data_IF_407927067941
#
_entry.id   IF_407927067941
#
_cell.length_a   1.000
_cell.length_b   1.000
_cell.length_c   1.000
_cell.angle_alpha   90.00
_cell.angle_beta   90.00
_cell.angle_gamma   90.00
#
_symmetry.space_group_name_H-M   'P 1'
#
loop_
_entity.id
_entity.type
_entity.pdbx_description
1 polymer ?
#
# COMPACT_ATOMS: atom_id res chain seq x y z
N UNK A 1 5.74 32.87 -8.45
CA UNK A 1 4.61 32.88 -7.15
C UNK A 1 3.32 32.35 -6.69
N UNK A 2 3.03 32.90 -8.22
CA UNK A 2 1.55 32.72 -8.56
C UNK A 2 0.75 31.02 -8.15
N UNK A 3 1.41 30.48 -9.77
CA UNK A 3 1.58 28.97 -9.45
C UNK A 3 1.54 27.89 -8.14
N UNK A 4 2.75 28.26 -7.44
CA UNK A 4 2.85 27.95 -6.20
C UNK A 4 1.65 27.65 -4.98
N UNK A 5 1.21 29.56 -5.44
CA UNK A 5 0.06 30.00 -3.86
C UNK A 5 -1.23 29.04 -4.77
N UNK A 6 -1.46 29.04 -6.04
CA UNK A 6 -2.61 28.10 -6.37
C UNK A 6 -2.55 26.89 -6.49
N UNK A 7 -0.90 26.28 -6.66
CA UNK A 7 -1.08 24.63 -5.92
C UNK A 7 -1.05 24.48 -4.95
N UNK A 8 -0.56 25.34 -4.13
CA UNK A 8 -0.87 24.98 -2.31
C UNK A 8 -2.55 25.21 -1.91
N UNK A 9 -3.16 25.71 -2.83
CA UNK A 9 -4.91 26.33 -2.23
C UNK A 9 -5.54 24.92 -3.23
N UNK A 10 -5.22 24.61 -4.11
CA UNK A 10 -6.38 22.83 -4.72
C UNK A 10 -5.42 22.14 -3.69
N UNK A 11 -4.16 21.79 -3.17
CA UNK A 11 -3.91 20.75 -2.76
C UNK A 11 -4.64 20.80 -1.10
N UNK A 12 -4.54 21.92 -0.13
CA UNK A 12 -5.01 22.25 0.53
C UNK A 12 -6.81 21.93 0.63
N UNK A 13 -7.07 22.63 -0.24
CA UNK A 13 -8.81 22.05 -0.24
C UNK A 13 -8.69 20.79 -1.16
N UNK A 14 -7.88 20.19 -1.22
CA UNK A 14 -8.11 18.59 -1.70
C UNK A 14 -7.75 17.49 -0.45
N UNK A 15 -6.91 18.20 0.32
CA UNK A 15 -6.63 17.66 1.51
C UNK A 15 -7.93 17.63 2.59
N UNK A 16 -8.00 18.87 2.27
CA UNK A 16 -9.58 19.37 3.67
C UNK A 16 -11.12 18.35 2.85
N UNK A 17 -11.22 17.89 1.85
CA UNK A 17 -12.53 16.81 0.91
C UNK A 17 -12.06 15.72 1.49
N UNK A 18 -10.64 15.51 1.30
CA UNK A 18 -10.44 13.90 1.94
C UNK A 18 -10.40 13.81 2.98
N UNK A 19 -10.03 14.78 4.33
CA UNK A 19 -10.16 14.69 5.49
C UNK A 19 -11.94 14.10 5.76
N UNK A 20 -12.84 15.10 5.28
CA UNK A 20 -14.10 15.68 5.45
C UNK A 20 -15.07 14.17 4.80
N UNK A 21 -14.50 13.40 3.77
CA UNK A 21 -15.02 11.91 3.42
C UNK A 21 -14.51 11.11 4.05
N UNK A 22 -13.45 10.81 4.57
CA UNK A 22 -12.51 9.77 5.35
C UNK A 22 -13.73 9.33 6.45
N UNK A 23 -14.94 9.85 7.00
CA UNK A 23 -15.32 9.73 8.01
C UNK A 23 -17.22 9.34 7.59
N UNK A 24 -17.58 9.21 5.92
CA UNK A 24 -18.27 8.70 5.66
C UNK A 24 -18.67 7.25 4.53
N UNK A 25 -17.57 7.18 3.97
CA UNK A 25 -17.50 6.42 2.86
C UNK A 25 -17.05 5.07 3.02
N UNK A 26 -17.99 3.95 2.87
CA UNK A 26 -17.53 2.91 2.62
C UNK A 26 -16.64 2.20 1.10
N UNK A 27 -16.63 1.16 0.46
CA UNK A 27 -15.79 0.96 -0.66
C UNK A 27 -16.28 1.38 -1.80
N UNK A 28 -17.92 1.63 -1.74
CA UNK A 28 -18.59 1.82 -2.97
C UNK A 28 -18.47 3.14 -3.27
N UNK A 29 -18.20 4.16 -2.51
CA UNK A 29 -17.56 5.36 -3.23
C UNK A 29 -16.07 5.84 -2.80
N UNK A 30 -15.78 4.51 -3.05
CA UNK A 30 -13.77 4.17 -3.54
C UNK A 30 -13.74 5.13 -4.75
N UNK A 31 -14.21 4.02 -5.66
CA UNK A 31 -14.32 4.32 -7.49
C UNK A 31 -14.58 5.75 -7.37
N UNK A 32 -15.46 5.88 -7.42
CA UNK A 32 -16.21 7.73 -7.59
C UNK A 32 -14.96 8.75 -7.29
N UNK A 33 -14.07 8.49 -5.60
CA UNK A 33 -13.48 9.24 -4.95
C UNK A 33 -12.28 8.98 -5.90
N UNK A 34 -11.72 7.82 -6.80
CA UNK A 34 -10.66 7.54 -7.22
C UNK A 34 -10.38 8.36 -8.71
N UNK A 35 -11.98 8.53 -9.25
CA UNK A 35 -12.34 9.21 -10.36
C UNK A 35 -11.88 10.76 -10.51
N UNK A 36 -12.60 11.22 -9.66
CA UNK A 36 -12.21 12.58 -8.97
C UNK A 36 -11.19 13.18 -8.96
N UNK A 37 -10.25 12.25 -8.13
CA UNK A 37 -8.28 12.44 -7.79
C UNK A 37 -7.94 12.80 -9.40
N UNK A 38 -8.81 11.42 -9.81
CA UNK A 38 -7.63 11.70 -11.69
C UNK A 38 -8.03 12.76 -12.24
N UNK A 39 -9.01 13.00 -12.53
CA UNK A 39 -9.94 13.91 -12.67
C UNK A 39 -9.11 15.85 -12.39
N UNK A 40 -9.11 15.78 -11.35
CA UNK A 40 -8.48 17.13 -10.59
C UNK A 40 -6.57 17.14 -11.12
N UNK A 41 -6.52 15.90 -11.06
CA UNK A 41 -4.97 16.27 -11.57
C UNK A 41 -4.99 15.95 -13.42
N UNK A 42 -5.69 15.56 -14.09
CA UNK A 42 -5.84 16.13 -15.18
C UNK A 42 -5.79 17.43 -15.89
N UNK A 43 -7.15 17.92 -15.08
CA UNK A 43 -7.76 19.04 -15.19
C UNK A 43 -6.48 20.90 -14.61
N UNK A 44 -5.21 19.82 -13.58
CA UNK A 44 -4.35 20.58 -13.31
C UNK A 44 -3.40 20.80 -13.84
N UNK A 45 -2.99 19.65 -15.19
CA UNK A 45 -2.22 19.47 -15.91
C UNK A 45 -2.36 20.33 -17.31
N UNK A 46 -3.82 20.41 -17.76
CA UNK A 46 -4.81 20.70 -18.48
C UNK A 46 -4.64 22.87 -18.39
N UNK A 47 -4.47 23.20 -16.89
CA UNK A 47 -4.45 24.41 -16.30
C UNK A 47 -2.51 24.80 -16.66
N UNK A 48 -1.77 23.33 -16.35
CA UNK A 48 -0.54 24.01 -16.44
C UNK A 48 -0.08 24.22 -18.53
N UNK A 49 -0.59 23.01 -18.97
CA UNK A 49 -0.52 23.19 -20.60
C UNK A 49 -0.95 24.64 -20.88
N UNK A 50 -1.83 25.10 -20.46
CA UNK A 50 -2.59 26.40 -20.73
C UNK A 50 -1.52 27.62 -20.27
N UNK A 51 -0.77 27.70 -19.00
CA UNK A 51 0.10 28.36 -18.16
C UNK A 51 1.69 28.95 -18.74
N UNK A 52 2.29 27.47 -19.23
CA UNK A 52 3.41 26.99 -19.73
C UNK A 52 3.60 26.46 -21.12
N UNK A 53 2.77 26.29 -21.65
CA UNK A 53 2.84 25.77 -22.78
C UNK A 53 2.07 24.21 -22.29
N UNK A 54 2.27 23.61 -24.17
CA UNK A 54 1.46 21.80 -24.21
C UNK A 54 2.65 21.05 -23.58
N UNK A 55 4.12 21.25 -23.97
CA UNK A 55 4.85 20.51 -23.58
C UNK A 55 5.17 20.45 -21.74
N UNK A 56 5.07 21.12 -21.14
CA UNK A 56 5.07 21.10 -19.42
C UNK A 56 4.16 20.51 -18.93
N UNK A 57 2.78 21.07 -19.72
CA UNK A 57 1.59 19.82 -19.58
C UNK A 57 1.74 18.36 -19.65
N UNK A 58 2.27 17.66 -20.87
CA UNK A 58 2.42 17.06 -21.21
C UNK A 58 3.93 16.17 -20.51
N UNK A 59 4.81 17.07 -20.07
CA UNK A 59 5.75 16.54 -19.30
C UNK A 59 4.98 16.12 -17.41
N UNK A 60 4.08 17.29 -17.15
CA UNK A 60 3.54 16.79 -15.94
C UNK A 60 2.68 15.69 -16.01
N UNK A 61 1.98 15.52 -17.10
CA UNK A 61 1.24 13.97 -17.10
C UNK A 61 1.59 13.02 -17.02
N UNK A 62 3.52 13.27 -17.78
CA UNK A 62 4.24 12.19 -17.56
C UNK A 62 4.63 11.76 -16.41
N UNK A 63 5.02 12.55 -15.62
CA UNK A 63 5.61 12.30 -14.37
C UNK A 63 4.44 11.86 -13.48
N UNK A 64 3.17 12.68 -13.16
CA UNK A 64 2.03 11.94 -12.40
C UNK A 64 2.03 10.51 -12.91
N UNK A 65 1.73 9.92 -14.49
CA UNK A 65 1.45 8.69 -14.55
C UNK A 65 2.10 7.65 -14.05
N UNK A 66 3.82 7.92 -14.58
CA UNK A 66 4.62 6.50 -14.27
C UNK A 66 4.45 6.90 -12.77
N UNK A 67 4.55 7.91 -11.73
CA UNK A 67 4.58 8.13 -10.21
C UNK A 67 3.42 7.53 -9.31
N UNK A 68 1.86 7.83 -10.33
CA UNK A 68 1.00 7.09 -10.01
C UNK A 68 0.75 5.49 -10.07
N UNK A 69 1.27 5.02 -11.07
CA UNK A 69 1.40 3.95 -11.73
C UNK A 69 2.88 3.34 -10.62
N UNK A 70 3.82 3.94 -9.41
CA UNK A 70 4.74 3.28 -8.87
C UNK A 70 4.09 3.31 -7.73
N UNK A 71 2.93 4.28 -7.39
CA UNK A 71 2.73 4.07 -5.91
C UNK A 71 1.38 2.97 -5.53
N UNK A 72 0.93 2.50 -7.01
CA UNK A 72 0.25 1.14 -6.78
C UNK A 72 0.76 0.35 -6.11
N UNK A 73 2.31 0.17 -6.59
CA UNK A 73 2.89 -1.32 -5.84
C UNK A 73 3.06 -0.82 -4.76
N UNK A 74 2.92 0.31 -3.68
CA UNK A 74 3.21 0.90 -2.67
C UNK A 74 1.67 0.36 -1.75
N UNK A 75 0.71 0.11 -2.16
CA UNK A 75 -0.41 -0.34 -1.44
C UNK A 75 -0.51 -1.82 -1.54
N UNK A 76 0.06 -2.70 -2.15
CA UNK A 76 0.67 -4.19 -1.36
C UNK A 76 1.13 -4.02 -0.50
N UNK A 77 2.06 -3.34 -0.08
CA UNK A 77 2.72 -3.20 1.06
C UNK A 77 1.74 -2.62 2.15
N UNK A 78 1.20 -1.41 1.89
CA UNK A 78 -0.06 -1.06 3.17
C UNK A 78 -0.78 -2.26 3.29
N UNK A 79 -1.29 -3.02 2.47
CA UNK A 79 -2.10 -4.28 3.27
C UNK A 79 -1.35 -5.31 3.78
N UNK A 80 -0.02 -5.44 3.61
CA UNK A 80 0.86 -5.84 4.29
C UNK A 80 0.70 -5.87 5.63
N UNK A 81 1.43 -4.61 5.91
CA UNK A 81 1.31 -4.03 7.42
C UNK A 81 0.35 -3.54 8.42
N UNK A 82 -1.34 -3.62 7.40
CA UNK A 82 -1.92 -3.36 8.34
C UNK A 82 -2.70 -4.91 8.58
N UNK A 83 -2.29 -6.27 7.98
CA UNK A 83 -2.64 -7.55 8.23
C UNK A 83 -1.29 -7.77 9.30
N UNK A 84 -0.46 -7.50 9.21
CA UNK A 84 0.80 -7.67 10.13
C UNK A 84 0.27 -7.09 11.41
N UNK A 85 0.27 -5.94 11.61
CA UNK A 85 -0.39 -4.90 12.58
C UNK A 85 -1.56 -5.27 13.07
N UNK A 86 -2.63 -6.14 12.61
CA UNK A 86 -3.89 -6.39 13.11
C UNK A 86 -4.94 -4.66 13.20
N UNK A 87 -4.38 -3.99 12.46
CA UNK A 87 -5.61 -2.77 11.97
C UNK A 87 -6.89 -3.04 11.48
N UNK A 88 -8.16 -2.88 11.62
CA UNK A 88 -9.16 -3.21 11.62
C UNK A 88 -9.81 -2.34 10.26
N UNK A 89 -10.13 -2.69 9.23
CA UNK A 89 -11.06 -2.23 8.20
C UNK A 89 -11.20 -0.70 8.39
N UNK A 90 -12.46 -0.51 9.75
CA UNK A 90 -12.21 0.67 9.94
C UNK A 90 -11.21 1.37 10.82
N UNK A 91 -10.02 1.57 10.86
CA UNK A 91 -9.27 2.46 11.68
C UNK A 91 -8.23 2.44 10.29
N UNK A 92 -8.19 1.86 9.18
CA UNK A 92 -6.98 1.87 8.28
C UNK A 92 -6.66 3.31 7.61
N UNK A 93 -8.69 4.00 6.84
CA UNK A 93 -8.61 5.08 6.61
C UNK A 93 -7.99 6.28 7.20
N UNK A 94 -7.57 6.14 8.65
CA UNK A 94 -6.94 6.97 10.05
C UNK A 94 -5.81 7.16 9.25
N UNK A 95 -4.80 6.13 9.43
CA UNK A 95 -3.73 5.47 9.67
C UNK A 95 -3.40 6.28 8.10
N UNK A 96 -3.77 6.00 7.05
CA UNK A 96 -3.50 6.22 5.62
C UNK A 96 -3.29 7.94 5.22
N UNK A 97 -4.77 8.28 5.80
CA UNK A 97 -4.51 9.97 6.07
C UNK A 97 -3.26 10.39 6.58
N UNK A 98 -2.84 10.05 7.85
CA UNK A 98 -1.72 10.51 8.10
C UNK A 98 -0.70 10.29 7.67
N UNK A 99 -0.71 8.95 7.35
CA UNK A 99 0.74 8.11 6.19
C UNK A 99 0.88 9.58 4.85
N UNK A 100 -0.29 9.33 4.43
CA UNK A 100 -0.16 10.70 3.15
C UNK A 100 0.28 11.51 3.31
N UNK A 101 -0.14 11.91 4.41
CA UNK A 101 0.13 14.01 4.84
C UNK A 101 1.63 13.79 5.49
N UNK A 102 2.03 13.26 5.87
CA UNK A 102 3.47 12.95 6.56
C UNK A 102 4.45 12.36 5.23
N UNK A 103 3.80 11.95 4.10
CA UNK A 103 4.45 11.14 3.08
C UNK A 103 5.14 12.77 2.35
N UNK A 104 3.88 13.41 1.99
CA UNK A 104 3.54 14.35 1.40
C UNK A 104 5.16 15.91 2.33
N UNK A 105 4.80 15.97 2.99
CA UNK A 105 6.24 16.87 3.61
C UNK A 105 7.74 15.86 3.49
N UNK A 106 7.69 14.77 3.77
CA UNK A 106 9.37 13.95 3.66
C UNK A 106 9.40 14.13 2.26
N UNK A 107 8.35 13.88 1.21
CA UNK A 107 8.88 13.74 -0.09
C UNK A 107 8.85 15.16 -0.51
N UNK A 108 8.33 16.10 -0.14
CA UNK A 108 8.59 17.57 -0.49
C UNK A 108 10.45 17.91 -0.15
N UNK A 109 10.59 17.29 1.29
CA UNK A 109 12.16 17.50 1.40
C UNK A 109 13.15 16.81 0.56
N UNK A 110 12.69 15.67 -0.01
CA UNK A 110 13.60 14.63 -0.82
C UNK A 110 13.59 15.40 -2.02
N UNK A 111 12.83 15.94 -2.64
CA UNK A 111 12.45 16.01 -4.04
C UNK A 111 13.28 17.50 -4.04
N UNK A 112 13.55 18.55 -3.11
CA UNK A 112 14.41 19.71 -2.74
C UNK A 112 15.81 19.45 -2.70
N UNK A 113 16.00 18.19 -1.99
CA UNK A 113 17.04 17.85 -1.95
C UNK A 113 18.08 17.30 -3.11
N UNK A 114 16.82 16.10 -3.94
CA UNK A 114 17.41 15.74 -5.29
C UNK A 114 17.71 16.64 -6.29
N UNK A 115 16.72 17.59 -6.38
CA UNK A 115 17.24 18.55 -7.56
C UNK A 115 18.17 19.40 -7.18
N UNK A 116 18.37 19.91 -5.84
CA UNK A 116 19.66 20.78 -6.10
C UNK A 116 20.90 20.09 -5.88
N UNK A 117 20.64 18.19 -5.41
CA UNK A 117 21.67 17.52 -5.88
C UNK A 117 22.35 17.92 -7.31
N UNK A 118 20.89 17.55 -7.92
CA UNK A 118 21.34 17.03 -9.20
C UNK A 118 22.14 18.05 -10.08
N UNK A 119 21.11 20.02 -9.65
CA UNK A 119 21.96 20.92 -10.39
C UNK A 119 23.18 21.11 -9.88
N UNK A 120 23.81 20.92 -8.91
CA UNK A 120 24.98 21.04 -8.11
C UNK A 120 26.23 19.86 -8.50
N UNK A 121 25.26 18.31 -8.80
CA UNK A 121 26.42 17.26 -9.02
C UNK A 121 25.62 16.74 -10.22
N UNK A 122 26.12 17.11 -11.33
CA UNK A 122 26.06 16.75 -12.63
C UNK A 122 26.41 14.98 -13.00
N UNK A 123 27.44 14.71 -11.91
CA UNK A 123 27.82 12.77 -12.00
C UNK A 123 27.03 12.60 -11.47
N UNK A 124 25.79 12.97 -10.74
CA UNK A 124 24.57 12.21 -9.76
C UNK A 124 23.91 11.41 -10.91
N UNK A 125 23.74 11.67 -11.97
CA UNK A 125 22.64 11.46 -13.15
C UNK A 125 23.24 9.69 -12.99
N UNK A 126 24.70 9.41 -12.84
CA UNK A 126 24.63 7.77 -13.27
C UNK A 126 24.50 6.79 -12.23
N UNK A 127 24.57 7.88 -10.72
CA UNK A 127 24.36 6.39 -9.39
C UNK A 127 22.77 6.72 -9.40
N UNK A 128 22.34 8.01 -10.06
CA UNK A 128 20.41 7.19 -10.08
C UNK A 128 20.17 6.71 -11.09
N UNK A 129 21.06 6.57 -12.46
CA UNK A 129 19.98 5.43 -13.00
C UNK A 129 20.51 4.31 -12.96
N UNK A 130 21.82 4.10 -12.70
CA UNK A 130 22.11 2.69 -12.10
C UNK A 130 21.08 2.73 -10.43
N UNK A 131 20.41 3.20 -9.53
CA UNK A 131 19.89 2.79 -8.78
C UNK A 131 18.10 2.42 -9.42
N UNK A 132 17.67 3.12 -10.56
CA UNK A 132 16.81 2.77 -11.13
C UNK A 132 16.78 1.17 -11.61
N UNK A 133 17.51 0.88 -12.37
CA UNK A 133 17.71 -0.48 -12.90
C UNK A 133 18.16 -1.40 -11.50
N UNK A 134 18.84 -0.91 -10.77
CA UNK A 134 18.69 -2.21 -9.61
C UNK A 134 17.37 -2.09 -9.30
N UNK A 135 16.48 -1.08 -8.93
CA UNK A 135 15.18 -1.09 -8.41
C UNK A 135 14.67 -2.25 -9.55
N UNK A 136 14.66 -1.84 -10.60
CA UNK A 136 13.92 -2.39 -11.63
C UNK A 136 14.04 -4.20 -11.90
N UNK A 137 15.34 -4.74 -11.66
CA UNK A 137 16.04 -5.90 -11.49
C UNK A 137 15.52 -6.20 -10.17
N UNK A 138 15.49 -5.77 -9.25
CA UNK A 138 14.79 -6.27 -7.67
C UNK A 138 13.33 -6.21 -7.69
N UNK A 139 12.60 -5.88 -8.33
CA UNK A 139 11.06 -5.51 -9.00
C UNK A 139 10.96 -6.97 -9.62
N UNK A 140 11.58 -7.57 -10.38
CA UNK A 140 11.74 -8.96 -11.51
C UNK A 140 12.46 -10.21 -10.51
N UNK A 141 12.61 -9.75 -9.41
CA UNK A 141 13.44 -11.04 -8.87
C UNK A 141 12.10 -11.89 -7.83
N UNK A 142 10.91 -11.07 -7.94
CA UNK A 142 9.58 -11.67 -7.02
C UNK A 142 9.51 -11.17 -5.94
N UNK A 143 8.04 -11.76 -5.05
CA UNK A 143 7.13 -11.26 -3.86
C UNK A 143 7.95 -12.11 -3.00
N UNK A 144 8.67 -12.52 -2.89
CA UNK A 144 9.33 -13.58 -1.47
C UNK A 144 10.40 -12.47 -0.55
N UNK A 145 10.94 -11.98 -1.51
CA UNK A 145 11.99 -11.56 -1.21
C UNK A 145 11.29 -9.89 -0.58
N UNK A 146 9.99 -9.49 -1.28
CA UNK A 146 10.02 -8.03 -0.85
C UNK A 146 9.20 -8.81 0.51
N UNK A 147 8.58 -9.71 0.81
CA UNK A 147 7.47 -9.92 2.17
C UNK A 147 8.83 -9.86 2.94
N UNK A 148 9.79 -10.46 3.16
CA UNK A 148 10.90 -10.90 3.57
C UNK A 148 11.30 -9.46 4.33
N UNK A 149 11.57 -8.70 3.18
CA UNK A 149 12.40 -7.41 3.12
C UNK A 149 11.12 -6.29 4.24
N UNK A 150 9.80 -6.67 4.14
CA UNK A 150 8.80 -5.67 4.54
C UNK A 150 8.85 -6.35 6.17
N UNK A 151 9.03 -7.54 6.27
CA UNK A 151 8.67 -7.88 7.41
C UNK A 151 10.11 -7.39 8.47
N UNK A 152 10.92 -8.31 8.15
CA UNK A 152 12.59 -7.34 8.41
C UNK A 152 12.25 -6.03 9.15
N UNK A 153 12.12 -5.10 7.78
CA UNK A 153 11.76 -4.10 8.35
C UNK A 153 10.72 -3.70 9.33
N UNK A 154 9.47 -4.39 9.37
CA UNK A 154 8.50 -4.29 10.15
C UNK A 154 9.24 -4.05 11.42
N UNK A 155 10.04 -5.41 11.53
CA UNK A 155 10.33 -5.88 13.61
C UNK A 155 11.27 -4.49 13.49
N UNK A 156 12.57 -4.07 12.51
CA UNK A 156 13.43 -3.19 12.93
C UNK A 156 12.53 -1.53 13.28
N UNK A 157 11.79 -1.62 12.57
CA UNK A 157 10.86 -0.33 12.56
C UNK A 157 9.86 -0.29 14.36
N UNK A 158 8.97 -0.98 14.43
CA UNK A 158 9.13 -1.95 15.60
C UNK A 158 9.55 -1.88 17.02
N UNK A 159 11.33 -2.29 16.66
CA UNK A 159 12.30 -1.84 17.84
C UNK A 159 12.42 -0.67 18.07
N UNK A 160 12.44 -0.13 17.06
CA UNK A 160 12.90 1.65 17.01
C UNK A 160 11.76 2.41 17.80
N UNK A 161 10.39 2.67 17.59
CA UNK A 161 9.27 3.09 18.19
C UNK A 161 9.23 2.17 19.86
N UNK A 162 9.73 1.12 19.91
CA UNK A 162 9.43 0.61 20.96
C UNK A 162 10.75 1.22 22.15
N UNK A 163 12.07 1.51 21.63
CA UNK A 163 12.59 2.17 22.24
C UNK A 163 12.43 3.70 22.64
N UNK A 164 12.02 4.41 22.37
CA UNK A 164 11.42 5.37 22.33
C UNK A 164 10.00 5.84 23.01
N UNK A 165 8.98 4.99 22.52
CA UNK A 165 7.48 4.85 23.58
C UNK A 165 7.38 3.63 23.69
N UNK A 166 7.33 2.84 25.11
CA UNK A 166 6.67 2.24 25.27
C UNK A 166 5.27 1.24 24.28
N UNK A 167 5.14 -0.01 24.17
CA UNK A 167 4.15 -0.01 23.28
C UNK A 167 2.81 -1.09 24.14
N UNK A 168 1.64 -0.80 23.43
CA UNK A 168 0.73 -1.39 23.89
C UNK A 168 -0.05 -2.08 22.96
N UNK A 169 0.18 -3.86 23.54
CA UNK A 169 -0.41 -4.97 22.19
C UNK A 169 -1.91 -4.90 21.72
N UNK A 170 -2.69 -4.00 22.35
CA UNK A 170 -3.84 -3.88 22.34
C UNK A 170 -4.51 -2.35 22.10
N UNK A 171 -5.27 -2.21 20.43
CA UNK A 171 -5.83 -1.40 20.25
C UNK A 171 -6.67 -0.75 21.43
N UNK A 172 -6.70 0.83 21.46
CA UNK A 172 -7.34 1.71 22.32
C UNK A 172 -7.94 2.35 22.14
N UNK A 173 -8.99 2.10 21.14
CA UNK A 173 -9.97 2.89 20.69
C UNK A 173 -9.75 3.35 19.34
N UNK A 174 -9.60 4.65 18.71
CA UNK A 174 -9.10 5.49 17.83
C UNK A 174 -7.68 6.31 18.07
N UNK A 175 -6.86 6.26 18.60
CA UNK A 175 -5.78 6.41 19.07
C UNK A 175 -4.37 6.17 19.19
N UNK A 176 -3.55 6.87 18.52
CA UNK A 176 -2.10 6.54 17.95
C UNK A 176 -1.19 6.68 19.88
N UNK A 177 -1.31 7.46 20.68
CA UNK A 177 -0.72 7.86 21.70
C UNK A 177 -1.71 7.30 22.86
N UNK A 178 -1.72 6.88 23.99
CA UNK A 178 -2.34 6.58 25.10
C UNK A 178 -1.55 6.95 26.25
N UNK A 179 -2.30 6.83 27.19
CA UNK A 179 -1.64 7.68 28.59
C UNK A 179 -2.02 6.01 29.67
N UNK A 180 -1.04 5.38 29.94
CA UNK A 180 -1.42 4.44 31.11
C UNK A 180 -0.20 4.41 31.98
N UNK A 181 -0.73 4.86 33.52
CA UNK A 181 0.13 4.48 34.44
C UNK A 181 1.05 5.90 34.17
N UNK A 182 0.48 7.41 33.74
CA UNK A 182 0.81 8.16 34.19
C UNK A 182 2.55 8.31 32.98
N UNK A 183 2.23 7.35 31.89
CA UNK A 183 3.36 7.40 30.74
C UNK A 183 2.37 7.31 29.33
N UNK A 184 3.23 8.02 28.70
CA UNK A 184 2.82 7.86 27.16
C UNK A 184 3.25 6.13 26.27
N UNK A 185 2.21 5.37 26.01
CA UNK A 185 2.88 4.60 25.61
C UNK A 185 2.14 4.39 23.46
N UNK A 186 2.77 3.83 23.05
CA UNK A 186 2.13 3.63 21.64
C UNK A 186 1.16 1.94 21.08
N UNK A 187 0.14 2.75 20.45
CA UNK A 187 -0.80 1.82 20.11
C UNK A 187 -0.27 1.17 18.83
N UNK A 188 -1.00 0.13 18.02
CA UNK A 188 -0.79 -0.78 17.10
C UNK A 188 -0.77 0.27 15.93
N UNK A 189 -1.47 1.26 15.60
CA UNK A 189 -1.66 2.32 14.73
C UNK A 189 -0.78 3.47 14.44
N UNK A 190 -0.15 3.47 15.73
CA UNK A 190 1.44 4.44 15.56
C UNK A 190 2.77 4.14 14.94
N UNK A 191 2.70 2.17 15.49
CA UNK A 191 2.99 1.56 14.48
C UNK A 191 3.01 1.16 13.71
N UNK A 192 1.60 1.16 12.77
CA UNK A 192 1.53 0.98 11.39
C UNK A 192 2.08 2.27 10.72
N UNK A 193 1.66 3.18 11.28
CA UNK A 193 1.96 4.21 10.86
C UNK A 193 3.57 4.83 10.24
N UNK A 194 4.12 4.56 11.53
CA UNK A 194 5.70 4.49 11.32
C UNK A 194 6.58 3.46 10.36
N UNK A 195 5.87 2.32 9.93
CA UNK A 195 6.04 1.20 9.35
C UNK A 195 5.67 1.23 8.05
N UNK A 196 4.78 2.41 7.60
CA UNK A 196 4.06 2.93 6.42
C UNK A 196 5.09 4.04 6.40
N UNK A 197 5.61 4.98 6.37
CA UNK A 197 6.14 5.85 6.39
C UNK A 197 7.89 5.63 5.94
N UNK A 198 8.16 4.18 6.79
CA UNK A 198 9.54 3.58 6.68
C UNK A 198 9.68 3.42 5.41
N UNK A 199 8.49 2.85 5.03
CA UNK A 199 8.29 2.27 3.57
C UNK A 199 8.42 3.02 2.38
N UNK A 200 7.40 4.43 2.67
CA UNK A 200 7.42 5.64 1.34
C UNK A 200 8.64 6.13 1.68
N UNK A 201 9.46 6.56 2.66
CA UNK A 201 11.20 6.58 2.50
C UNK A 201 11.57 5.71 1.65
N UNK A 202 11.60 4.49 1.40
CA UNK A 202 12.08 3.38 0.76
C UNK A 202 11.90 3.80 -0.88
N UNK A 203 10.56 3.53 -0.83
CA UNK A 203 9.58 3.72 -2.13
C UNK A 203 9.98 5.11 -3.11
N UNK A 204 10.33 6.35 -1.91
CA UNK A 204 10.72 7.51 -2.52
C UNK A 204 12.21 7.68 -3.24
N UNK A 205 13.09 6.58 -2.42
CA UNK A 205 14.56 6.84 -2.92
C UNK A 205 14.61 6.32 -4.80
N UNK A 206 13.16 5.03 -5.21
CA UNK A 206 13.26 5.00 -6.21
C UNK A 206 11.92 5.40 -7.34
N UNK A 207 11.14 6.27 -6.66
CA UNK A 207 10.41 7.40 -8.01
C UNK A 207 10.48 8.26 -7.65
N UNK A 208 11.91 9.37 -7.01
CA UNK A 208 12.11 10.52 -7.39
C UNK A 208 13.14 10.55 -7.87
N UNK A 209 13.94 9.58 -8.45
CA UNK A 209 14.95 9.81 -9.42
C UNK A 209 14.23 9.25 -10.97
N UNK A 210 13.13 8.92 -11.10
CA UNK A 210 12.70 8.28 -12.25
C UNK A 210 11.54 9.38 -12.62
N UNK A 211 11.04 10.51 -11.60
CA UNK A 211 10.54 11.65 -12.11
C UNK A 211 11.26 12.41 -12.24
N UNK A 212 12.43 12.78 -11.79
CA UNK A 212 14.04 13.34 -12.49
C UNK A 212 14.43 12.98 -13.60
N UNK A 213 14.26 11.60 -14.25
CA UNK A 213 14.28 11.50 -15.50
C UNK A 213 13.30 11.72 -16.60
N UNK A 214 12.08 12.01 -16.42
CA UNK A 214 11.26 12.67 -16.77
C UNK A 214 11.54 14.68 -16.97
N UNK A 215 11.47 14.83 -15.87
CA UNK A 215 11.78 16.71 -15.63
C UNK A 215 12.65 17.18 -14.76
N UNK A 216 13.39 18.00 -14.76
CA UNK A 216 14.11 18.73 -14.00
C UNK A 216 13.41 20.06 -12.98
N UNK A 217 12.35 20.44 -13.70
CA UNK A 217 12.02 21.28 -12.68
C UNK A 217 11.14 21.40 -12.06
N UNK A 218 11.40 21.76 -10.63
CA UNK A 218 11.35 21.60 -9.39
C UNK A 218 9.51 21.88 -9.48
N UNK A 219 8.86 22.95 -9.95
CA UNK A 219 7.48 22.93 -10.01
C UNK A 219 6.69 21.40 -10.50
N UNK A 220 7.10 20.85 -11.49
CA UNK A 220 6.56 19.88 -12.47
C UNK A 220 6.84 18.82 -11.59
N UNK A 221 8.25 18.54 -11.11
CA UNK A 221 8.36 17.21 -10.25
C UNK A 221 7.60 17.29 -9.02
N UNK A 222 7.44 18.36 -8.28
CA UNK A 222 7.02 18.42 -6.98
C UNK A 222 5.36 18.27 -7.43
N UNK A 223 4.84 18.99 -8.56
CA UNK A 223 2.99 18.87 -8.31
C UNK A 223 3.04 17.40 -9.04
N UNK A 224 3.66 16.52 -9.68
CA UNK A 224 3.21 15.43 -10.43
C UNK A 224 3.15 14.75 -9.06
N UNK A 225 4.03 14.55 -8.22
CA UNK A 225 4.23 13.61 -7.10
C UNK A 225 3.27 13.97 -6.57
N UNK A 226 2.72 15.05 -5.91
CA UNK A 226 1.94 15.44 -5.09
C UNK A 226 0.30 15.08 -5.06
N UNK A 227 0.52 15.49 -6.97
CA UNK A 227 -0.89 14.45 -7.34
C UNK A 227 -1.06 13.44 -7.29
N UNK A 228 -0.29 12.76 -7.39
CA UNK A 228 -0.29 11.13 -7.46
C UNK A 228 -0.41 10.42 -6.40
N UNK A 229 0.15 11.22 -5.30
CA UNK A 229 -0.39 10.92 -3.76
C UNK A 229 -1.89 10.72 -3.25
N UNK A 230 -2.59 12.31 -4.07
CA UNK A 230 -3.58 12.06 -3.96
C UNK A 230 -4.76 11.03 -4.58
N UNK A 231 -5.89 10.63 -3.86
CA UNK A 231 -6.37 9.69 -4.41
C UNK A 231 -5.80 8.20 -3.51
N UNK A 232 -4.53 7.64 -3.67
CA UNK A 232 -3.93 7.21 -2.94
C UNK A 232 -4.62 5.58 -1.84
N UNK A 233 -5.40 6.79 -0.82
CA UNK A 233 -6.39 5.76 -0.31
C UNK A 233 -7.63 5.34 -0.60
N UNK A 234 -8.41 6.45 -1.59
CA UNK A 234 -9.50 6.02 -2.23
C UNK A 234 -8.88 4.65 -3.22
N UNK A 235 -7.92 4.85 -3.79
CA UNK A 235 -7.14 3.77 -4.45
C UNK A 235 -6.68 2.37 -3.56
N UNK A 236 -6.30 2.69 -2.70
CA UNK A 236 -5.77 1.52 -1.91
C UNK A 236 -7.42 0.51 -1.74
N UNK A 237 -8.74 1.50 -0.91
CA UNK A 237 -9.94 0.19 -0.87
C UNK A 237 -10.68 -0.33 -2.40
N UNK A 238 -10.48 1.06 -3.19
CA UNK A 238 -10.89 0.26 -4.38
C UNK A 238 -9.90 -0.91 -5.53
N UNK A 239 -8.79 -1.07 -5.06
CA UNK A 239 -7.72 -1.85 -5.44
C UNK A 239 -7.42 -3.23 -4.31
N UNK A 240 -7.56 -2.61 -3.40
CA UNK A 240 -7.29 -3.98 -2.81
C UNK A 240 -8.01 -5.11 -2.29
N UNK A 241 -8.72 -5.52 -3.23
CA UNK A 241 -9.79 -6.56 -3.28
C UNK A 241 -9.00 -7.58 -4.32
N UNK A 242 -8.80 -6.13 -5.72
CA UNK A 242 -8.27 -6.61 -7.02
C UNK A 242 -7.00 -6.68 -7.27
N UNK A 243 -5.90 -6.26 -6.47
CA UNK A 243 -4.51 -6.29 -6.87
C UNK A 243 -3.37 -7.10 -6.56
N UNK A 244 -4.40 -8.38 -6.21
CA UNK A 244 -4.02 -9.56 -6.22
C UNK A 244 -4.29 -10.43 -8.05
N UNK A 245 -4.97 -9.54 -8.68
CA UNK A 245 -5.33 -10.15 -10.09
C UNK A 245 -4.52 -9.75 -10.59
N UNK A 246 -3.74 -8.09 -10.56
CA UNK A 246 -2.73 -7.38 -11.82
C UNK A 246 -1.49 -8.41 -11.41
N UNK A 247 -1.38 -9.64 -12.08
CA UNK A 247 -0.05 -10.42 -12.17
C UNK A 247 0.95 -9.57 -12.95
N UNK A 248 0.65 -9.08 -14.21
CA UNK A 248 1.71 -8.23 -14.87
C UNK A 248 2.00 -6.75 -14.16
N UNK A 249 1.26 -5.96 -13.42
CA UNK A 249 1.79 -5.02 -13.11
C UNK A 249 3.43 -4.83 -12.72
N UNK A 250 3.64 -5.46 -12.36
CA UNK A 250 5.09 -5.13 -11.65
C UNK A 250 5.49 -5.24 -12.55
N UNK A 251 6.09 -6.37 -13.57
CA UNK A 251 6.92 -6.56 -14.65
C UNK A 251 6.50 -4.98 -15.67
N UNK A 252 5.78 -4.99 -15.50
CA UNK A 252 5.25 -3.69 -16.60
C UNK A 252 6.03 -2.03 -16.03
N UNK A 253 5.37 -1.94 -14.11
CA UNK A 253 6.54 -1.22 -13.48
C UNK A 253 8.45 -1.05 -13.55
N UNK A 254 8.74 -2.57 -13.64
CA UNK A 254 10.36 -2.65 -13.70
C UNK A 254 10.49 -2.52 -15.67
N UNK A 255 9.87 -2.66 -16.33
CA UNK A 255 10.21 -1.88 -17.85
C UNK A 255 9.63 -0.64 -17.65
N UNK A 256 8.93 0.25 -16.82
CA UNK A 256 8.83 1.54 -16.68
C UNK A 256 10.38 2.61 -15.91
N UNK A 257 10.94 1.60 -15.06
CA UNK A 257 11.95 2.00 -14.46
C UNK A 257 12.82 2.07 -14.83
N UNK A 258 13.09 0.43 -16.06
CA UNK A 258 14.57 0.99 -17.09
C UNK A 258 14.33 1.56 -17.93
N UNK A 259 13.02 1.79 -18.38
CA UNK A 259 13.27 3.25 -19.43
C UNK A 259 13.56 4.31 -18.99
N UNK A 260 13.03 4.79 -17.71
CA UNK A 260 12.96 6.32 -17.15
C UNK A 260 15.17 6.18 -16.85
N UNK A 261 15.37 5.00 -16.12
CA UNK A 261 16.62 5.11 -15.95
C UNK A 261 17.88 5.16 -17.36
N UNK A 262 17.39 4.48 -18.36
CA UNK A 262 17.78 4.60 -19.63
C UNK A 262 17.99 6.06 -20.06
N UNK A 263 16.88 6.76 -19.82
CA UNK A 263 16.41 8.14 -20.37
C UNK A 263 17.52 9.11 -19.86
N UNK A 264 17.56 8.53 -18.05
CA UNK A 264 18.19 9.46 -17.52
C UNK A 264 19.56 9.52 -17.79
N UNK A 265 20.07 7.98 -17.86
CA UNK A 265 21.33 7.73 -18.27
C UNK A 265 22.28 8.17 -20.24
N UNK A 266 21.05 8.56 -20.87
CA UNK A 266 21.29 8.89 -22.35
C UNK A 266 20.96 10.46 -22.86
N UNK A 267 20.33 11.18 -21.16
CA UNK A 267 20.10 12.47 -21.62
C UNK A 267 20.77 13.35 -21.98
N UNK A 268 22.15 13.30 -21.77
CA UNK A 268 22.85 14.38 -22.47
C UNK A 268 22.83 14.14 -23.72
N UNK A 269 22.79 13.03 -24.32
CA UNK A 269 23.60 12.17 -25.90
C UNK A 269 22.08 12.42 -26.61
N UNK A 270 20.79 12.07 -26.36
CA UNK A 270 19.53 11.56 -26.99
C UNK A 270 18.05 12.20 -26.52
N UNK A 271 18.01 13.82 -26.93
CA UNK A 271 16.38 14.59 -26.79
C UNK A 271 15.25 13.58 -26.88
N UNK A 272 14.90 13.21 -26.14
CA UNK A 272 13.26 12.42 -26.28
C UNK A 272 12.42 13.16 -25.89
N UNK A 273 11.59 13.30 -26.92
CA UNK A 273 10.13 14.13 -27.08
C UNK A 273 9.35 14.06 -25.69
N UNK A 274 8.66 14.74 -24.91
CA UNK A 274 7.65 14.54 -24.08
C UNK A 274 6.99 13.91 -24.33
N UNK A 275 6.12 14.00 -25.14
CA UNK A 275 4.95 13.13 -26.33
C UNK A 275 5.49 12.21 -26.42
N UNK A 276 6.58 11.45 -26.72
CA UNK A 276 7.40 9.87 -27.41
C UNK A 276 6.92 9.30 -25.55
N UNK A 277 7.34 10.01 -24.90
CA UNK A 277 7.77 9.77 -22.95
C UNK A 277 6.36 9.04 -22.63
N UNK A 278 5.43 9.91 -22.41
CA UNK A 278 4.12 9.88 -22.47
C UNK A 278 3.39 8.81 -23.07
N UNK A 279 3.55 8.64 -24.05
CA UNK A 279 3.35 7.64 -24.94
C UNK A 279 3.78 6.12 -24.65
N UNK A 280 4.77 6.16 -24.43
CA UNK A 280 5.62 5.11 -24.00
C UNK A 280 5.15 4.30 -22.53
N UNK A 281 4.93 5.32 -22.15
CA UNK A 281 4.78 4.93 -20.48
C UNK A 281 3.21 4.50 -20.49
N UNK A 282 2.67 5.19 -20.90
CA UNK A 282 0.83 4.58 -21.17
C UNK A 282 1.18 3.47 -21.86
N UNK A 283 1.52 2.95 -22.97
CA UNK A 283 1.83 2.00 -23.68
C UNK A 283 1.71 0.79 -22.72
N UNK A 284 3.09 0.89 -22.05
CA UNK A 284 3.74 -0.24 -20.82
C UNK A 284 2.40 -0.55 -19.77
N UNK A 285 2.05 0.95 -19.49
CA UNK A 285 0.69 0.50 -18.30
C UNK A 285 0.05 -0.03 -18.47
N UNK A 286 -0.99 0.24 -19.66
CA UNK A 286 -2.16 -0.17 -20.25
C UNK A 286 -2.01 -1.87 -21.09
N UNK A 287 -0.59 -2.00 -21.34
CA UNK A 287 -0.47 -3.29 -21.72
C UNK A 287 -0.48 -4.13 -20.22
N UNK A 288 0.12 -3.71 -18.78
CA UNK A 288 0.72 -4.48 -17.82
C UNK A 288 -0.90 -5.03 -17.19
N UNK A 289 -1.92 -3.82 -17.39
CA UNK A 289 -3.23 -3.88 -16.69
C UNK A 289 -4.18 -4.71 -17.51
N UNK A 290 -3.76 -4.56 -18.95
CA UNK A 290 -4.75 -5.12 -19.71
C UNK A 290 -4.24 -6.26 -20.13
N UNK A 291 -3.30 -6.96 -19.73
CA UNK A 291 -2.79 -8.29 -19.94
C UNK A 291 -3.24 -8.88 -18.57
N UNK A 292 -2.81 -8.43 -17.71
CA UNK A 292 -3.11 -8.51 -16.37
C UNK A 292 -4.89 -8.95 -15.67
N UNK A 293 -5.73 -8.65 -16.93
CA UNK A 293 -7.05 -8.50 -17.18
C UNK A 293 -7.45 -9.81 -18.39
N UNK A 294 -6.91 -9.74 -18.95
CA UNK A 294 -7.06 -11.22 -19.79
C UNK A 294 -6.62 -12.29 -19.18
N UNK A 295 -5.56 -11.98 -18.45
CA UNK A 295 -4.81 -13.44 -18.07
C UNK A 295 -4.89 -13.60 -16.72
N UNK A 296 -5.96 -12.96 -15.38
CA UNK A 296 -5.54 -13.19 -14.22
C UNK A 296 -4.96 -14.52 -13.92
N UNK A 297 -4.07 -13.74 -12.78
CA UNK A 297 -3.09 -15.05 -12.19
C UNK A 297 -4.10 -15.69 -11.71
N UNK A 298 -4.65 -17.05 -11.68
CA UNK A 298 -4.55 -18.16 -10.37
C UNK A 298 -4.08 -17.17 -9.00
N UNK A 299 -5.07 -17.03 -8.13
CA UNK A 299 -4.86 -16.19 -7.00
C UNK A 299 -3.80 -17.23 -6.64
N UNK A 300 -2.17 -17.10 -6.65
CA UNK A 300 -1.57 -17.53 -5.99
C UNK A 300 -1.81 -17.63 -4.30
N UNK A 301 -2.83 -18.27 -4.05
CA UNK A 301 -2.86 -18.60 -2.24
C UNK A 301 -1.71 -19.63 -2.36
N UNK A 302 -0.48 -18.95 -1.31
CA UNK A 302 0.17 -19.83 -1.10
C UNK A 302 -0.05 -21.32 -0.88
N UNK A 303 0.06 -22.17 -1.79
CA UNK A 303 -0.81 -23.24 -1.12
C UNK A 303 -0.65 -24.12 -0.07
N UNK A 304 -1.92 -23.93 0.80
CA UNK A 304 -1.67 -24.28 2.14
C UNK A 304 -1.21 -25.95 2.04
N UNK A 305 -0.02 -26.29 2.31
CA UNK A 305 0.88 -27.24 2.39
C UNK A 305 -0.10 -28.50 3.32
N UNK A 306 -0.97 -27.64 4.22
CA UNK A 306 -1.85 -28.95 5.32
C UNK A 306 -3.40 -28.78 4.49
N UNK A 307 -3.32 -29.01 3.07
CA UNK A 307 -5.09 -29.52 2.89
C UNK A 307 -5.10 -30.91 3.40
N UNK A 308 -4.20 -31.79 3.03
CA UNK A 308 -4.30 -32.67 3.36
C UNK A 308 -4.85 -33.71 4.72
N UNK A 309 -4.68 -32.21 5.93
CA UNK A 309 -5.07 -32.40 7.42
C UNK A 309 -6.95 -32.17 7.25
N UNK A 310 -7.32 -31.57 6.15
CA UNK A 310 -9.09 -31.77 6.30
C UNK A 310 -9.56 -32.55 6.18
N UNK A 311 -10.83 -32.88 6.78
CA UNK A 311 -11.51 -33.99 6.85
C UNK A 311 -12.70 -33.92 6.90
N UNK A 312 -13.92 -34.63 6.80
CA UNK A 312 -15.04 -34.29 6.69
C UNK A 312 -15.70 -35.05 8.48
N UNK A 313 -15.96 -33.87 8.56
CA UNK A 313 -16.03 -33.58 10.26
C UNK A 313 -17.12 -33.23 10.43
N UNK A 314 -18.42 -33.85 11.07
CA UNK A 314 -19.00 -32.63 11.90
C UNK A 314 -18.40 -31.50 13.23
N UNK A 315 -19.78 -30.56 13.41
CA UNK A 315 -19.11 -29.88 14.34
C UNK A 315 -19.96 -30.66 15.58
N UNK A 316 -18.50 -30.42 16.50
CA UNK A 316 -19.19 -31.39 18.20
C UNK A 316 -20.46 -30.49 18.63
N UNK A 317 -20.39 -29.00 18.36
CA UNK A 317 -21.30 -28.66 19.42
C UNK A 317 -21.99 -27.41 18.19
N UNK A 318 -22.94 -26.87 18.89
CA UNK A 318 -23.49 -25.97 18.20
C UNK A 318 -22.94 -24.67 18.46
N UNK A 319 -22.39 -24.21 19.39
CA UNK A 319 -21.67 -23.37 20.39
C UNK A 319 -19.95 -23.31 20.03
N UNK A 320 -19.66 -22.38 21.02
CA UNK A 320 -17.66 -22.71 21.29
C UNK A 320 -18.06 -23.56 22.52
N UNK A 321 -17.38 -24.59 22.34
CA UNK A 321 -16.93 -25.82 23.14
C UNK A 321 -16.60 -25.39 24.66
N UNK A 322 -15.73 -24.09 24.97
CA UNK A 322 -15.24 -23.90 26.20
C UNK A 322 -16.24 -22.76 26.55
N UNK A 323 -17.07 -21.51 25.64
CA UNK A 323 -17.59 -20.60 26.13
C UNK A 323 -18.62 -21.61 26.75
N UNK A 324 -19.37 -22.91 26.35
CA UNK A 324 -20.88 -23.26 26.75
C UNK A 324 -20.98 -23.61 28.33
N UNK A 325 -19.10 -24.15 28.77
CA UNK A 325 -18.97 -24.45 30.02
C UNK A 325 -18.70 -23.57 31.11
N UNK A 326 -18.27 -22.48 30.34
CA UNK A 326 -17.85 -21.00 31.43
C UNK A 326 -19.28 -19.83 31.56
N UNK A 327 -20.22 -20.01 30.19
CA UNK A 327 -21.29 -19.37 30.40
C UNK A 327 -20.65 -18.43 29.94
N UNK A 328 -19.75 -17.75 29.35
CA UNK A 328 -19.21 -17.06 28.25
C UNK A 328 -20.10 -16.75 26.94
N UNK A 329 -19.80 -15.42 26.18
CA UNK A 329 -20.67 -15.18 25.00
C UNK A 329 -19.30 -15.29 23.79
N UNK A 330 -20.11 -15.45 22.57
CA UNK A 330 -19.03 -15.00 21.47
C UNK A 330 -19.30 -14.99 20.49
N UNK A 331 -18.21 -13.89 20.19
CA UNK A 331 -18.87 -13.05 18.30
C UNK A 331 -19.51 -13.89 17.04
N UNK A 332 -18.44 -14.92 16.72
CA UNK A 332 -18.62 -15.67 15.78
C UNK A 332 -17.78 -17.25 16.12
N UNK A 333 -18.45 -18.51 15.29
CA UNK A 333 -17.73 -19.61 15.38
C UNK A 333 -16.74 -19.75 14.40
N UNK A 334 -15.94 -20.98 14.98
CA UNK A 334 -14.91 -21.83 13.70
C UNK A 334 -15.10 -23.08 14.39
N UNK A 335 -14.90 -23.81 13.28
CA UNK A 335 -15.27 -25.47 13.20
C UNK A 335 -13.40 -25.96 12.96
N UNK A 336 -12.73 -26.57 13.35
CA UNK A 336 -11.70 -27.60 13.17
C UNK A 336 -11.97 -28.17 12.48
N UNK A 337 -11.07 -28.83 11.35
CA UNK A 337 -11.47 -29.17 9.94
C UNK A 337 -11.19 -30.58 9.94
N UNK A 338 -9.74 -30.79 11.05
CA UNK A 338 -9.31 -32.39 11.47
C UNK A 338 -9.65 -32.76 12.61
N UNK A 339 -10.51 -32.59 13.45
CA UNK A 339 -11.46 -32.91 14.36
C UNK A 339 -13.24 -32.52 14.94
N UNK A 340 -13.52 -31.19 14.35
CA UNK A 340 -14.79 -30.99 14.62
C UNK A 340 -15.07 -30.24 15.71
N UNK A 341 -14.03 -29.97 16.42
CA UNK A 341 -14.17 -28.84 17.78
C UNK A 341 -14.35 -27.37 17.40
N UNK A 342 -15.68 -27.00 18.29
CA UNK A 342 -16.17 -25.52 17.87
C UNK A 342 -15.46 -24.67 18.83
N UNK A 343 -14.53 -23.62 18.45
CA UNK A 343 -13.94 -22.43 19.16
C UNK A 343 -14.61 -21.04 18.85
N UNK A 344 -14.37 -20.16 20.01
CA UNK A 344 -14.82 -18.60 19.10
C UNK A 344 -13.29 -17.85 18.62
N UNK A 345 -14.20 -17.17 17.60
CA UNK A 345 -13.37 -16.21 16.56
C UNK A 345 -12.62 -15.12 17.26
N UNK A 346 -11.17 -14.80 16.76
CA UNK A 346 -10.03 -14.34 18.05
C UNK A 346 -10.94 -12.86 17.90
N UNK A 347 -12.18 -12.24 17.64
CA UNK A 347 -12.81 -10.83 18.04
C UNK A 347 -13.58 -11.59 19.33
N UNK A 348 -13.60 -12.79 19.37
CA UNK A 348 -14.39 -12.77 20.85
C UNK A 348 -13.31 -12.84 22.22
N UNK A 349 -13.79 -12.45 23.40
CA UNK A 349 -13.31 -12.79 24.60
C UNK A 349 -11.96 -13.70 24.67
N UNK A 350 -12.57 -15.21 24.38
CA UNK A 350 -11.43 -16.01 25.20
C UNK A 350 -10.61 -16.42 23.67
N UNK A 351 -11.11 -16.73 22.45
CA UNK A 351 -10.56 -16.87 21.64
C UNK A 351 -10.06 -18.59 21.35
N UNK A 352 -11.30 -19.24 21.66
CA UNK A 352 -11.02 -21.18 21.34
C UNK A 352 -10.53 -21.43 20.58
N UNK A 353 -11.19 -20.54 19.16
CA UNK A 353 -10.35 -21.42 17.70
C UNK A 353 -8.70 -21.08 18.01
N UNK A 354 -8.18 -20.27 18.19
CA UNK A 354 -6.84 -19.64 18.03
C UNK A 354 -5.76 -20.66 19.75
N UNK A 355 -6.51 -21.08 20.28
CA UNK A 355 -6.38 -21.36 21.50
C UNK A 355 -5.80 -23.07 21.10
N UNK A 356 -7.21 -23.96 20.34
CA UNK A 356 -7.46 -25.05 19.96
C UNK A 356 -6.03 -25.45 19.02
N UNK A 357 -5.80 -24.38 18.35
CA UNK A 357 -4.80 -24.69 17.54
C UNK A 357 -3.49 -24.76 17.77
N UNK A 358 -3.30 -23.92 18.72
CA UNK A 358 -2.02 -23.72 19.85
C UNK A 358 -1.72 -25.03 20.78
N UNK A 359 -2.88 -25.69 20.84
CA UNK A 359 -2.79 -26.79 22.03
C UNK A 359 -2.73 -28.33 20.84
N UNK A 360 -3.52 -28.24 20.15
CA UNK A 360 -3.53 -29.28 18.89
C UNK A 360 -3.04 -29.49 17.84
N UNK A 361 -2.57 -28.64 17.53
CA UNK A 361 -1.70 -28.40 16.08
C UNK A 361 -2.54 -28.61 14.91
N UNK A 362 -3.54 -28.71 14.92
CA UNK A 362 -4.66 -28.84 13.93
C UNK A 362 -5.00 -27.28 13.27
N UNK A 363 -4.27 -27.33 11.79
CA UNK A 363 -3.86 -26.25 11.04
C UNK A 363 -5.24 -25.38 10.67
N UNK A 364 -6.46 -26.23 10.21
CA UNK A 364 -7.26 -25.54 9.02
C UNK A 364 -8.69 -25.27 10.29
N UNK A 365 -9.23 -24.61 10.30
CA UNK A 365 -10.54 -23.98 10.73
C UNK A 365 -11.61 -23.44 9.87
N UNK A 366 -13.18 -23.39 9.47
CA UNK A 366 -13.94 -23.27 8.87
C UNK A 366 -15.09 -22.35 9.49
N UNK A 367 -15.55 -21.22 8.75
CA UNK A 367 -16.20 -20.25 9.64
C UNK A 367 -17.90 -21.25 9.60
N UNK A 368 -18.33 -20.89 10.39
CA UNK A 368 -19.90 -21.73 10.95
C UNK A 368 -21.09 -20.51 10.98
N UNK A 369 -20.43 -19.19 10.32
CA UNK A 369 -21.41 -18.37 10.20
C UNK A 369 -22.54 -18.70 8.46
N UNK A 370 -23.47 -18.51 8.78
CA UNK A 370 -24.61 -18.58 7.89
C UNK A 370 -24.19 -17.51 6.26
N UNK A 371 -23.73 -18.48 5.70
CA UNK A 371 -23.82 -17.94 4.12
C UNK A 371 -22.78 -17.66 3.74
N UNK A 372 -20.99 -17.95 4.64
CA UNK A 372 -19.99 -18.16 4.47
C UNK A 372 -18.99 -19.25 4.40
N UNK A 373 -18.15 -19.57 3.69
CA UNK A 373 -17.96 -20.65 3.56
C UNK A 373 -16.04 -20.96 3.48
N UNK A 374 -15.41 -19.36 3.85
CA UNK A 374 -14.14 -19.71 3.38
C UNK A 374 -13.51 -20.61 4.64
N UNK A 375 -12.35 -20.93 4.55
CA UNK A 375 -11.75 -21.76 5.49
C UNK A 375 -10.35 -21.02 5.67
N UNK A 376 -9.13 -21.21 6.69
CA UNK A 376 -8.43 -20.41 7.08
C UNK A 376 -7.02 -21.54 7.83
N UNK A 377 -5.81 -20.99 7.18
CA UNK A 377 -4.82 -22.19 7.81
C UNK A 377 -4.15 -21.59 8.73
N UNK A 378 -4.13 -22.10 10.03
CA UNK A 378 -3.02 -21.29 11.43
C UNK A 378 -1.59 -20.95 10.80
N UNK A 379 -1.15 -22.12 9.82
CA UNK A 379 -0.03 -22.43 9.94
C UNK A 379 0.47 -21.54 8.69
N UNK A 380 -0.01 -21.83 7.47
CA UNK A 380 0.50 -20.91 6.54
C UNK A 380 -0.62 -19.49 6.05
N UNK A 381 -1.06 -18.86 7.01
CA UNK A 381 -1.89 -17.78 7.28
C UNK A 381 -2.77 -17.52 6.43
N UNK A 382 -3.30 -18.61 5.43
CA UNK A 382 -3.37 -18.27 4.11
C UNK A 382 -5.44 -18.73 4.48
N UNK A 383 -6.14 -18.27 3.61
CA UNK A 383 -7.41 -18.62 3.05
C UNK A 383 -7.57 -20.12 2.17
N UNK A 384 -8.64 -20.71 2.27
CA UNK A 384 -8.62 -21.77 1.77
C UNK A 384 -10.21 -21.52 0.89
N UNK A 385 -9.93 -22.18 -0.24
CA UNK A 385 -11.90 -22.66 -0.58
C UNK A 385 -12.06 -23.90 -0.61
#
# INVERSE_FOLDING_TARGET
MTDWIVFVAVVAAALAVDFGVSRKSGARNAALWSVVWIVLSLAFGGWIALRHGGDAGITFLTAYLLEKSLSVDNLFVFILIFSLTGIPPALQPRVLFWGIFSALVMRAALIGIGVQALERFHWMIYPLAGLLVYAAVRMLRGTEAQSRYVEKGCAVCTSWVARIVPIVPTLQGNRFLVRKDGQRMATPMLVALAMIESTDLIFAVDSIPAVLAVTRDPFLVYTSNIFALLGLRSLYFLVGSAIRRLRFLRPGLAVMLLLAGAKLALGSAVEIPPLLTLAVIAVVFIAAVGASLLFPGEPTMAACTHRDQIRDVAPGTKGCEECLKTGDQWVQLRMCLSCGHVGCCDSSKNRHATAHFQKSGHPVMQTMQPGEKWKWCYVDQTMLD
#
